data_IF_725937832018
#
_entry.id   IF_725937832018
#
_cell.length_a   1.000
_cell.length_b   1.000
_cell.length_c   1.000
_cell.angle_alpha   90.00
_cell.angle_beta   90.00
_cell.angle_gamma   90.00
#
_symmetry.space_group_name_H-M   'P 1'
#
loop_
_entity.id
_entity.type
_entity.pdbx_description
1 polymer ?
#
# COMPACT_ATOMS: atom_id res chain seq x y z
N UNK A 1 0.36 18.51 -4.57
CA UNK A 1 1.55 18.03 -4.31
C UNK A 1 1.08 17.00 -3.50
N UNK A 2 1.36 15.69 -3.08
CA UNK A 2 1.27 14.95 -2.26
C UNK A 2 2.79 14.84 -0.95
N UNK A 3 2.32 14.70 0.03
CA UNK A 3 3.58 15.23 1.39
C UNK A 3 3.29 13.67 2.46
N UNK A 4 4.75 13.27 3.30
CA UNK A 4 4.87 12.39 3.92
C UNK A 4 5.11 13.31 5.07
N UNK A 5 4.67 12.83 6.33
CA UNK A 5 4.82 13.08 7.54
C UNK A 5 4.87 11.59 8.62
N UNK A 6 5.44 12.46 9.77
CA UNK A 6 5.27 11.39 11.18
C UNK A 6 4.10 11.94 11.66
N UNK A 7 3.51 11.12 12.57
CA UNK A 7 1.93 11.23 13.22
C UNK A 7 2.31 11.01 14.24
N UNK A 8 1.62 11.38 15.22
CA UNK A 8 1.76 11.08 16.78
C UNK A 8 0.94 9.76 17.42
N UNK A 9 0.07 9.11 15.92
CA UNK A 9 -1.05 8.05 16.06
C UNK A 9 -0.59 6.72 15.78
N UNK A 10 -0.12 5.91 16.91
CA UNK A 10 0.90 4.63 15.72
C UNK A 10 -0.20 3.60 16.41
N UNK A 11 -0.04 2.02 15.22
CA UNK A 11 -1.19 1.19 15.63
C UNK A 11 -0.35 0.37 16.74
N UNK A 12 -1.03 -0.34 17.92
CA UNK A 12 -0.28 -1.48 18.66
C UNK A 12 0.69 -0.72 19.76
N UNK A 13 0.81 0.64 20.27
CA UNK A 13 1.04 1.36 20.71
C UNK A 13 2.69 1.84 20.48
N UNK A 14 2.56 1.75 18.93
CA UNK A 14 4.04 2.14 18.38
C UNK A 14 4.25 4.36 18.68
N UNK A 15 2.94 4.59 19.38
CA UNK A 15 3.53 6.18 19.21
C UNK A 15 3.92 7.26 17.84
N UNK A 16 3.82 6.42 17.16
CA UNK A 16 4.52 6.98 15.65
C UNK A 16 3.72 6.27 14.47
N UNK A 17 3.55 7.06 13.91
CA UNK A 17 2.94 6.52 12.58
C UNK A 17 3.12 6.93 11.30
N UNK A 18 3.51 6.71 9.76
CA UNK A 18 3.65 7.00 8.28
C UNK A 18 2.41 7.94 7.76
N UNK A 19 2.23 9.09 7.57
CA UNK A 19 0.86 9.75 7.00
C UNK A 19 1.28 10.23 5.63
N UNK A 20 0.23 9.72 4.95
CA UNK A 20 0.57 11.12 3.29
C UNK A 20 -0.39 12.02 3.26
N UNK A 21 -0.67 12.84 3.15
CA UNK A 21 -0.82 14.08 3.31
C UNK A 21 -1.01 14.77 1.92
N UNK A 22 -2.08 15.65 1.50
CA UNK A 22 -2.23 16.53 0.32
C UNK A 22 -2.36 15.63 -1.31
N UNK A 23 -3.10 14.54 -0.57
CA UNK A 23 -2.90 13.91 -2.06
C UNK A 23 -3.60 14.24 -3.10
N UNK A 24 -3.62 14.20 -4.44
CA UNK A 24 -4.42 15.11 -5.69
C UNK A 24 -5.25 13.92 -6.69
N UNK A 25 -4.99 12.65 -6.33
CA UNK A 25 -5.52 11.53 -6.73
C UNK A 25 -5.29 10.27 -6.17
N UNK A 26 -6.31 9.27 -6.41
CA UNK A 26 -6.95 8.36 -5.47
C UNK A 26 -5.14 6.71 -5.36
N UNK A 27 -4.62 6.95 -6.84
CA UNK A 27 -3.59 5.97 -7.34
C UNK A 27 -2.52 6.93 -6.29
N UNK A 28 -2.31 8.03 -5.95
CA UNK A 28 -0.91 8.61 -4.77
C UNK A 28 -1.00 7.94 -3.39
N UNK A 29 0.26 7.79 -2.80
CA UNK A 29 0.25 7.72 -1.72
C UNK A 29 2.05 6.97 -1.53
N UNK A 30 1.81 6.30 0.22
CA UNK A 30 3.04 6.23 0.58
C UNK A 30 4.02 4.96 -0.33
N UNK A 31 5.06 5.18 -0.93
CA UNK A 31 5.28 4.12 -1.24
C UNK A 31 7.34 3.56 -1.35
N UNK A 32 7.32 2.47 -1.03
CA UNK A 32 8.74 2.49 -1.09
C UNK A 32 9.13 1.39 -2.38
N UNK A 33 10.78 1.69 -2.63
CA UNK A 33 11.10 0.15 -3.54
C UNK A 33 12.04 -0.89 -2.79
N UNK A 34 11.26 -2.12 -2.98
CA UNK A 34 11.52 -3.73 -2.85
C UNK A 34 13.28 -3.64 -3.56
N UNK A 35 13.63 -4.13 -2.11
CA UNK A 35 15.24 -4.83 -2.59
C UNK A 35 15.13 -6.49 -3.08
N UNK A 36 14.91 -6.17 -4.47
CA UNK A 36 14.59 -7.58 -5.00
C UNK A 36 15.73 -8.96 -4.86
N UNK A 37 16.66 -8.31 -4.58
CA UNK A 37 17.49 -9.50 -4.27
C UNK A 37 17.52 -10.26 -2.70
N UNK A 38 16.28 -10.11 -2.39
CA UNK A 38 15.73 -10.20 -1.09
C UNK A 38 14.63 -11.30 -1.38
N UNK A 39 14.34 -11.63 -2.35
CA UNK A 39 12.85 -12.02 -2.85
C UNK A 39 13.72 -13.43 -3.72
N UNK A 40 12.83 -14.02 -3.58
CA UNK A 40 13.31 -15.86 -4.20
C UNK A 40 12.25 -15.82 -5.32
N UNK A 41 12.69 -15.87 -6.71
CA UNK A 41 11.69 -16.66 -7.65
C UNK A 41 11.11 -17.68 -7.33
N UNK A 42 9.52 -17.71 -7.44
CA UNK A 42 8.81 -19.21 -7.37
C UNK A 42 8.03 -19.12 -6.02
N UNK A 43 8.42 -18.33 -5.01
CA UNK A 43 8.41 -17.95 -3.56
C UNK A 43 6.83 -16.90 -3.57
N UNK A 44 6.54 -17.03 -2.23
CA UNK A 44 5.47 -15.90 -2.08
C UNK A 44 5.08 -15.42 -0.62
N UNK A 45 5.66 -14.06 -0.96
CA UNK A 45 5.05 -13.38 0.44
C UNK A 45 3.98 -12.57 0.77
N UNK A 46 4.13 -12.63 1.97
CA UNK A 46 2.56 -11.62 2.51
C UNK A 46 2.97 -10.40 2.91
N UNK A 47 2.59 -9.78 2.09
CA UNK A 47 2.65 -8.12 2.78
C UNK A 47 1.79 -7.82 3.05
N UNK A 48 1.89 -6.93 4.23
CA UNK A 48 0.46 -6.36 4.98
C UNK A 48 1.02 -4.92 5.62
N UNK A 49 0.38 -4.51 5.99
CA UNK A 49 0.07 -3.13 6.85
C UNK A 49 -0.99 -2.81 7.87
N UNK A 50 -0.75 -2.34 8.53
CA UNK A 50 -2.24 -1.80 9.19
C UNK A 50 -2.37 -0.27 8.76
N UNK A 51 -3.61 0.47 8.86
CA UNK A 51 -4.08 1.27 8.17
C UNK A 51 -5.22 1.95 8.84
N UNK A 52 -5.16 3.44 9.25
CA UNK A 52 -5.68 5.09 9.07
C UNK A 52 -6.16 5.39 8.27
N UNK A 53 -7.53 5.87 8.06
CA UNK A 53 -7.78 7.14 6.54
C UNK A 53 -8.65 8.20 7.41
N UNK A 54 -8.38 9.34 7.28
CA UNK A 54 -8.78 10.62 7.60
C UNK A 54 -9.42 11.01 6.75
N UNK A 55 -10.57 11.87 6.39
CA UNK A 55 -11.13 12.60 4.95
C UNK A 55 -11.44 14.14 5.91
N UNK A 56 -11.19 14.95 5.74
CA UNK A 56 -11.88 16.41 6.00
C UNK A 56 -11.63 16.30 8.18
N UNK A 57 -10.55 16.09 8.29
CA UNK A 57 -10.51 15.78 9.64
C UNK A 57 -11.64 14.47 10.31
N UNK A 58 -12.31 13.72 9.43
CA UNK A 58 -13.44 12.65 10.09
C UNK A 58 -12.77 11.23 9.79
N UNK A 59 -12.94 10.54 10.72
CA UNK A 59 -12.33 8.63 9.92
C UNK A 59 -13.39 8.30 9.33
N UNK A 60 -12.29 7.85 7.74
CA UNK A 60 -13.28 7.79 6.59
C UNK A 60 -13.82 6.27 6.88
N UNK A 61 -15.03 5.54 6.41
CA UNK A 61 -15.30 4.37 6.58
C UNK A 61 -15.43 4.32 4.88
N UNK A 62 -14.61 3.32 4.54
CA UNK A 62 -14.52 2.31 3.45
C UNK A 62 -15.41 1.36 3.28
N UNK A 63 -16.15 0.94 2.32
CA UNK A 63 -17.09 -0.06 2.01
C UNK A 63 -16.04 -1.55 1.41
N UNK A 64 -15.23 -2.77 2.00
CA UNK A 64 -14.08 -3.04 1.67
C UNK A 64 -15.15 -3.65 0.46
N UNK A 65 -14.16 -3.81 -0.49
CA UNK A 65 -15.13 -4.66 -2.38
C UNK A 65 -15.49 -5.73 -2.17
N UNK A 66 -16.82 -5.52 -2.45
CA UNK A 66 -17.44 -6.19 -3.72
C UNK A 66 -17.41 -5.67 -4.93
N UNK A 67 -16.52 -4.45 -5.55
CA UNK A 67 -16.42 -4.53 -6.18
C UNK A 67 -14.77 -3.35 -7.07
N UNK A 68 -14.72 -3.07 -8.33
CA UNK A 68 -13.40 -2.74 -8.33
C UNK A 68 -13.48 -1.18 -8.35
N UNK A 69 -14.06 -0.40 -7.47
CA UNK A 69 -14.38 1.27 -7.57
C UNK A 69 -14.45 1.53 -6.01
N UNK A 70 -14.03 0.30 -5.00
CA UNK A 70 -13.64 0.72 -3.77
C UNK A 70 -13.09 1.85 -3.42
N UNK A 71 -13.15 2.79 -2.96
CA UNK A 71 -11.87 3.96 -1.70
C UNK A 71 -11.08 3.43 -1.20
N UNK A 72 -11.01 2.17 -0.96
CA UNK A 72 -10.02 1.48 0.00
C UNK A 72 -9.08 1.49 0.07
N UNK A 73 -8.34 1.33 1.10
CA UNK A 73 -6.59 0.83 1.29
C UNK A 73 -6.36 0.10 0.63
N UNK A 74 -5.49 -0.60 -0.32
CA UNK A 74 -5.14 -1.22 -1.16
C UNK A 74 -3.41 -1.48 -1.42
N UNK A 75 -2.63 -2.74 -1.32
CA UNK A 75 -1.43 -2.85 -1.83
C UNK A 75 -1.56 -2.91 -3.23
N UNK A 76 -0.63 -2.32 -3.94
CA UNK A 76 -0.18 -2.13 -5.05
C UNK A 76 1.52 -2.08 -5.52
N UNK A 77 1.73 -3.01 -6.54
CA UNK A 77 2.96 -2.91 -7.19
C UNK A 77 3.10 -3.07 -8.35
N UNK A 78 4.49 -1.75 -8.57
CA UNK A 78 4.43 -1.31 -10.03
C UNK A 78 5.86 -1.75 -10.30
N UNK A 79 5.79 -2.72 -11.32
CA UNK A 79 7.53 -2.77 -11.75
C UNK A 79 7.71 -1.90 -13.30
N UNK A 80 8.99 -1.68 -12.89
CA UNK A 80 9.23 -0.67 -13.59
C UNK A 80 10.60 -1.46 -14.09
N UNK A 81 10.62 -1.12 -15.69
CA UNK A 81 12.09 -1.91 -16.83
C UNK A 81 13.42 -1.29 -16.38
N UNK A 82 13.45 -0.34 -15.45
CA UNK A 82 14.27 0.72 -15.58
C UNK A 82 14.74 1.37 -16.47
N UNK A 83 13.66 1.83 -17.55
CA UNK A 83 13.75 2.79 -18.86
C UNK A 83 13.33 3.84 -18.19
N UNK A 84 13.55 5.06 -18.24
CA UNK A 84 12.90 6.42 -17.79
C UNK A 84 11.63 6.43 -19.55
N UNK A 85 11.69 5.85 -19.85
CA UNK A 85 11.44 5.88 -21.23
C UNK A 85 10.49 4.71 -21.55
N UNK A 86 8.69 4.93 -20.69
CA UNK A 86 7.35 4.38 -20.70
C UNK A 86 7.56 3.35 -22.17
N UNK A 87 7.05 1.87 -21.67
CA UNK A 87 6.14 0.97 -22.89
C UNK A 87 5.72 0.09 -22.01
N UNK A 88 6.27 -0.24 -21.10
CA UNK A 88 5.79 -1.71 -20.12
C UNK A 88 5.67 -1.54 -18.77
N UNK A 89 5.51 -0.18 -18.38
CA UNK A 89 4.41 -0.40 -16.65
C UNK A 89 3.99 -0.88 -16.46
N UNK A 90 3.96 -1.96 -15.19
CA UNK A 90 3.03 -2.97 -14.86
C UNK A 90 2.40 -2.60 -13.13
N UNK A 91 1.08 -2.90 -13.34
CA UNK A 91 0.64 -2.18 -12.15
C UNK A 91 0.10 -3.34 -11.76
N UNK A 92 0.09 -3.96 -10.55
CA UNK A 92 -0.61 -5.18 -10.17
C UNK A 92 -1.10 -4.83 -8.51
N UNK A 93 -2.36 -4.65 -8.29
CA UNK A 93 -2.70 -4.87 -6.98
C UNK A 93 -2.58 -6.61 -6.38
N UNK A 94 -1.91 -6.34 -5.13
CA UNK A 94 -1.79 -7.44 -4.52
C UNK A 94 -1.82 -7.78 -2.96
N UNK A 95 -3.44 -6.75 -2.76
CA UNK A 95 -3.75 -7.04 -1.23
C UNK A 95 -4.55 -5.79 -0.97
N UNK A 96 -5.68 -6.19 -0.09
CA UNK A 96 -6.87 -5.22 -0.24
C UNK A 96 -7.49 -5.20 1.45
N UNK A 97 -8.13 -4.48 2.03
CA UNK A 97 -8.28 -4.26 3.40
C UNK A 97 -9.35 -5.54 3.38
N UNK A 98 -9.32 -6.15 4.90
CA UNK A 98 -10.62 -7.40 5.04
C UNK A 98 -11.74 -6.73 5.22
N UNK A 99 -13.12 -7.46 4.24
CA UNK A 99 -14.11 -7.12 4.94
C UNK A 99 -14.82 -6.60 6.26
N UNK A 100 -14.30 -6.39 7.24
CA UNK A 100 -14.43 -5.66 8.69
C UNK A 100 -14.01 -4.61 8.99
N UNK A 101 -13.81 -3.72 7.76
CA UNK A 101 -13.19 -2.50 8.00
C UNK A 101 -14.15 -1.49 9.22
N UNK A 102 -13.05 -0.98 10.01
CA UNK A 102 -13.65 0.23 11.29
C UNK A 102 -13.20 1.04 11.21
N UNK A 103 -14.24 2.69 10.56
CA UNK A 103 -13.30 3.79 10.45
C UNK A 103 -12.57 4.13 11.99
N UNK A 104 -13.55 3.19 13.08
CA UNK A 104 -12.86 3.59 14.50
C UNK A 104 -11.24 3.30 14.74
N UNK A 105 -10.79 2.05 14.01
CA UNK A 105 -10.19 1.32 14.40
C UNK A 105 -8.68 1.58 13.38
N UNK A 106 -7.70 0.72 13.94
CA UNK A 106 -6.75 0.39 12.61
C UNK A 106 -6.82 -1.05 11.81
N UNK A 107 -7.21 -1.09 10.87
CA UNK A 107 -7.43 -1.99 9.49
C UNK A 107 -6.21 -2.68 9.64
N UNK A 108 -6.33 -3.81 8.93
CA UNK A 108 -5.41 -4.53 8.06
C UNK A 108 -5.71 -4.37 6.83
N UNK A 109 -4.58 -3.87 6.29
CA UNK A 109 -4.16 -4.46 4.49
C UNK A 109 -3.33 -5.42 4.40
N UNK A 110 -3.61 -6.54 3.93
CA UNK A 110 -2.95 -8.13 3.47
C UNK A 110 -3.30 -8.08 1.85
N UNK A 111 -2.10 -8.76 1.47
CA UNK A 111 -2.23 -9.75 0.45
C UNK A 111 -0.64 -10.37 0.02
N UNK A 112 -0.86 -10.83 -0.77
CA UNK A 112 0.51 -12.03 -1.79
C UNK A 112 1.30 -11.10 -2.92
N UNK A 113 2.38 -11.75 -2.35
CA UNK A 113 3.24 -11.33 -3.82
C UNK A 113 4.17 -12.58 -4.42
N UNK A 114 3.73 -13.21 -5.19
CA UNK A 114 4.37 -14.57 -5.67
C UNK A 114 5.73 -13.70 -6.67
N UNK A 115 6.94 -14.24 -6.45
CA UNK A 115 8.11 -13.37 -7.19
C UNK A 115 8.13 -14.37 -8.70
N UNK A 116 7.99 -14.00 -9.61
CA UNK A 116 7.78 -14.25 -10.94
C UNK A 116 9.18 -13.58 -11.31
N UNK A 117 9.68 -14.52 -11.87
CA UNK A 117 10.87 -13.89 -13.67
C UNK A 117 10.78 -12.55 -13.50
N UNK A 118 9.45 -12.13 -14.15
CA UNK A 118 9.61 -10.72 -14.32
C UNK A 118 10.11 -9.85 -13.64
N UNK A 119 9.78 -9.75 -12.08
CA UNK A 119 9.81 -9.16 -10.76
C UNK A 119 11.09 -9.06 -10.34
N UNK A 120 11.87 -10.58 -10.55
CA UNK A 120 13.05 -10.42 -10.27
C UNK A 120 14.15 -9.97 -11.33
N UNK A 121 13.84 -9.48 -12.51
CA UNK A 121 14.23 -9.06 -13.91
C UNK A 121 14.13 -7.18 -13.69
N UNK A 122 12.60 -6.91 -13.15
CA UNK A 122 12.62 -5.57 -13.01
C UNK A 122 13.70 -4.84 -12.83
N UNK A 123 14.14 -3.73 -13.27
CA UNK A 123 15.11 -2.38 -13.12
C UNK A 123 14.15 -2.05 -11.38
N UNK A 124 13.32 -1.78 -11.31
CA UNK A 124 12.56 -1.05 -9.91
C UNK A 124 11.44 -1.79 -9.82
N UNK A 125 11.22 -2.15 -8.36
CA UNK A 125 10.18 -2.84 -7.85
C UNK A 125 9.77 -1.81 -7.04
N UNK A 126 8.35 -1.32 -6.68
CA UNK A 126 7.81 -0.07 -5.94
C UNK A 126 6.80 -0.83 -5.50
N UNK A 127 6.50 -0.88 -3.86
CA UNK A 127 5.37 -1.60 -3.42
C UNK A 127 4.93 -0.27 -2.58
N UNK A 128 3.82 0.16 -2.70
CA UNK A 128 2.95 1.44 -2.19
C UNK A 128 1.39 1.15 -1.63
N UNK A 129 0.78 2.01 -1.55
CA UNK A 129 -0.37 1.78 -0.98
C UNK A 129 -1.17 3.16 -1.15
N UNK A 130 -2.46 2.82 -1.93
CA UNK A 130 -3.80 4.09 -2.69
C UNK A 130 -4.97 3.28 -2.24
N UNK A 131 -5.70 4.35 -2.61
CA UNK A 131 -7.35 3.54 -3.11
C UNK A 131 -8.12 4.46 -2.87
N UNK A 132 -7.96 5.24 -1.42
CA UNK A 132 -8.83 6.30 -0.75
C UNK A 132 -9.07 7.45 -1.55
N UNK A 133 -9.61 8.51 -1.80
CA UNK A 133 -10.47 9.78 -2.52
C UNK A 133 -9.15 10.56 -2.31
N UNK A 134 -8.82 11.28 -3.36
CA UNK A 134 -8.25 13.00 -3.09
C UNK A 134 -8.24 13.66 -2.13
N UNK A 135 -7.42 14.13 -1.36
CA UNK A 135 -7.31 14.81 -0.27
C UNK A 135 -7.36 13.82 1.24
N UNK A 136 -8.14 12.77 1.36
CA UNK A 136 -8.00 11.79 2.62
C UNK A 136 -6.46 11.58 2.67
N UNK A 137 -6.32 11.79 4.01
CA UNK A 137 -4.96 10.93 4.42
C UNK A 137 -4.95 9.76 4.95
N UNK A 138 -3.96 9.27 4.33
CA UNK A 138 -3.83 7.56 4.58
C UNK A 138 -2.56 7.51 5.33
N UNK A 139 -2.86 6.90 6.53
CA UNK A 139 -2.31 6.46 7.96
C UNK A 139 -1.52 5.43 7.77
N UNK A 140 -0.72 4.99 8.00
CA UNK A 140 0.09 3.56 7.86
C UNK A 140 1.28 3.29 8.31
N UNK A 141 1.02 1.54 9.42
CA UNK A 141 2.08 1.29 10.33
C UNK A 141 2.76 -0.17 10.39
N UNK A 142 3.56 -0.04 10.97
CA UNK A 142 3.85 -1.77 11.10
C UNK A 142 3.70 -2.25 9.99
N UNK A 143 4.42 -1.90 8.24
CA UNK A 143 4.56 -1.98 7.05
C UNK A 143 5.56 -3.66 7.11
N UNK A 144 4.93 -4.90 6.76
CA UNK A 144 5.98 -5.59 6.48
C UNK A 144 5.66 -6.67 5.44
N UNK A 145 7.19 -7.16 5.09
CA UNK A 145 6.89 -8.62 3.44
C UNK A 145 7.33 -9.60 4.46
N UNK A 146 7.40 -10.60 4.24
CA UNK A 146 7.58 -11.80 5.32
C UNK A 146 7.44 -12.94 4.15
N UNK A 147 8.27 -14.12 3.94
CA UNK A 147 8.36 -15.25 3.16
C UNK A 147 6.85 -15.93 4.21
N UNK A 148 6.09 -16.56 3.24
CA UNK A 148 5.15 -17.46 3.27
C UNK A 148 5.70 -18.62 3.84
N UNK A 149 5.18 -19.31 4.96
CA UNK A 149 6.37 -20.84 5.32
C UNK A 149 5.44 -22.08 4.67
#
# INVERSE_FOLDING_TARGET
>A
MGGLAIVSEGSANTNQALTSEYRTADWMGPAQYLDTRCLTVGKTYTVSAQVKVVENGVNFNCDPPSSTTSQCPRLTIKLEDGTWQDENEHWQNIGDVSSAWSSEEWNMIEGTLTVSQAIADAGSVLVYSEGPPPGAMMILDNVSITLNR
#
